data_IF_491246050186
#
_entry.id   IF_491246050186
#
_cell.length_a   1.000
_cell.length_b   1.000
_cell.length_c   1.000
_cell.angle_alpha   90.00
_cell.angle_beta   90.00
_cell.angle_gamma   90.00
#
_symmetry.space_group_name_H-M   'P 1'
#
loop_
_entity.id
_entity.type
_entity.pdbx_description
1 polymer ?
#
# COMPACT_ATOMS: atom_id res chain seq x y z
N UNK A 1 -19.86 -26.36 -41.69
CA UNK A 1 -18.39 -26.91 -40.36
C UNK A 1 -17.87 -25.94 -40.33
N UNK A 2 -18.53 -24.51 -40.53
CA UNK A 2 -17.56 -23.12 -40.06
C UNK A 2 -17.58 -22.32 -39.17
N UNK A 3 -18.98 -22.85 -38.86
CA UNK A 3 -19.78 -21.88 -37.08
C UNK A 3 -19.24 -22.20 -35.95
N UNK A 4 -19.17 -23.41 -35.76
CA UNK A 4 -18.28 -23.97 -34.66
C UNK A 4 -16.73 -23.43 -34.40
N UNK A 5 -16.47 -23.04 -35.32
CA UNK A 5 -14.97 -22.00 -34.44
C UNK A 5 -15.51 -21.12 -34.21
N UNK A 6 -16.50 -20.47 -34.53
CA UNK A 6 -16.91 -19.27 -34.48
C UNK A 6 -16.91 -18.63 -32.94
N UNK A 7 -17.36 -19.71 -32.15
CA UNK A 7 -18.38 -19.81 -30.76
C UNK A 7 -17.41 -20.11 -29.74
N UNK A 8 -16.05 -20.53 -30.57
CA UNK A 8 -14.95 -20.84 -29.12
C UNK A 8 -14.50 -19.68 -28.88
N UNK A 9 -14.27 -18.73 -30.26
CA UNK A 9 -13.19 -18.06 -29.82
C UNK A 9 -14.30 -16.82 -29.40
N UNK A 10 -15.70 -16.41 -29.28
CA UNK A 10 -16.15 -15.75 -28.35
C UNK A 10 -16.00 -16.27 -27.05
N UNK A 11 -15.78 -16.74 -26.79
CA UNK A 11 -15.85 -17.53 -25.08
C UNK A 11 -14.37 -16.80 -24.88
N UNK A 12 -13.51 -16.99 -25.26
CA UNK A 12 -11.98 -16.50 -24.98
C UNK A 12 -11.42 -15.48 -24.45
N UNK A 13 -12.35 -14.27 -24.60
CA UNK A 13 -12.17 -12.59 -24.52
C UNK A 13 -12.51 -12.26 -22.85
N UNK A 14 -13.31 -13.21 -22.37
CA UNK A 14 -14.30 -12.64 -21.40
C UNK A 14 -13.87 -13.30 -19.83
N UNK A 15 -12.15 -12.97 -19.85
CA UNK A 15 -11.66 -13.80 -18.45
C UNK A 15 -10.23 -13.71 -18.69
N UNK A 16 -9.31 -12.44 -18.34
CA UNK A 16 -9.58 -11.72 -16.90
C UNK A 16 -9.43 -10.54 -16.79
N UNK A 17 -10.52 -9.73 -15.96
CA UNK A 17 -10.29 -8.63 -15.31
C UNK A 17 -9.84 -8.91 -14.03
N UNK A 18 -8.51 -8.70 -13.96
CA UNK A 18 -7.68 -9.02 -13.12
C UNK A 18 -8.04 -7.32 -12.10
N UNK A 19 -9.31 -8.05 -11.08
CA UNK A 19 -9.81 -7.13 -9.75
C UNK A 19 -8.36 -7.04 -9.27
N UNK A 20 -7.87 -6.18 -9.23
CA UNK A 20 -6.31 -5.68 -8.62
C UNK A 20 -7.08 -6.15 -7.06
N UNK A 21 -6.21 -7.02 -6.21
CA UNK A 21 -6.87 -7.39 -5.16
C UNK A 21 -6.75 -5.77 -4.05
N UNK A 22 -8.41 -5.39 -3.91
CA UNK A 22 -8.11 -4.30 -3.19
C UNK A 22 -7.32 -4.34 -1.90
N UNK A 23 -6.28 -2.88 -1.49
CA UNK A 23 -4.96 -2.75 -0.90
C UNK A 23 -5.22 -3.48 0.67
N UNK A 24 -4.71 -4.43 0.78
CA UNK A 24 -4.45 -5.47 1.82
C UNK A 24 -3.04 -4.86 2.60
N UNK A 25 -3.35 -3.74 3.47
CA UNK A 25 -1.58 -3.41 3.85
C UNK A 25 -0.76 -4.45 4.27
N UNK A 26 0.06 -4.90 3.31
CA UNK A 26 1.19 -5.60 3.10
C UNK A 26 1.86 -5.61 4.79
N UNK A 27 2.39 -6.54 5.78
CA UNK A 27 2.62 -7.00 6.47
C UNK A 27 4.64 -6.71 6.23
N UNK A 28 5.23 -6.02 6.76
CA UNK A 28 6.48 -6.20 6.32
C UNK A 28 7.92 -5.96 7.71
N UNK A 29 8.65 -6.68 7.68
CA UNK A 29 9.94 -6.70 8.28
C UNK A 29 10.69 -5.53 8.06
N UNK A 30 11.90 -5.11 8.99
CA UNK A 30 12.71 -4.00 8.30
C UNK A 30 13.60 -4.79 7.20
N UNK A 31 13.93 -5.35 7.34
CA UNK A 31 14.70 -5.93 5.76
C UNK A 31 13.67 -6.05 4.79
N UNK A 32 12.35 -5.78 5.09
CA UNK A 32 11.45 -5.93 4.28
C UNK A 32 11.32 -4.20 3.20
N UNK A 33 11.43 -3.50 4.56
CA UNK A 33 11.53 -1.52 3.89
C UNK A 33 12.80 -1.37 3.78
N UNK A 34 13.64 -2.17 4.00
CA UNK A 34 15.39 -1.99 3.41
C UNK A 34 15.21 -2.23 2.00
N UNK A 35 14.89 -3.73 1.36
CA UNK A 35 14.20 -3.27 0.23
C UNK A 35 13.70 -2.66 -0.97
N UNK A 36 12.57 -2.04 -0.24
CA UNK A 36 11.70 -1.21 -0.63
C UNK A 36 12.46 0.18 -1.22
N UNK A 37 13.14 0.51 -0.44
CA UNK A 37 14.03 2.35 -0.48
C UNK A 37 15.00 1.68 -1.13
N UNK A 38 15.79 0.68 -1.37
CA UNK A 38 16.78 0.38 -2.15
C UNK A 38 16.40 0.07 -3.31
N UNK A 39 15.42 -0.12 -3.75
CA UNK A 39 14.17 -0.02 -4.92
C UNK A 39 14.87 0.89 -5.89
N UNK A 40 15.22 0.35 -7.01
CA UNK A 40 15.95 1.68 -8.49
C UNK A 40 14.72 1.71 -8.78
N UNK A 41 14.06 3.29 -8.31
CA UNK A 41 12.52 3.91 -8.92
C UNK A 41 12.99 4.85 -10.13
N UNK A 42 12.33 4.90 -11.28
CA UNK A 42 12.61 5.88 -12.03
C UNK A 42 11.71 7.39 -11.46
N UNK A 43 10.74 7.21 -10.61
CA UNK A 43 10.14 8.39 -9.80
C UNK A 43 10.91 8.52 -8.60
N UNK A 44 10.57 9.83 -7.86
CA UNK A 44 10.81 10.21 -6.47
C UNK A 44 9.84 9.31 -5.58
N UNK A 45 10.42 8.93 -4.64
CA UNK A 45 9.61 8.35 -3.32
C UNK A 45 9.95 9.16 -2.29
N UNK A 46 8.53 9.05 -2.12
CA UNK A 46 8.17 10.06 -0.72
C UNK A 46 7.65 8.74 0.48
N UNK A 47 8.50 8.85 1.13
CA UNK A 47 8.40 8.15 2.62
C UNK A 47 7.70 8.62 3.65
N UNK A 48 6.41 8.55 3.69
CA UNK A 48 5.75 8.79 5.01
C UNK A 48 5.28 7.69 6.15
N UNK A 49 6.02 8.14 7.34
CA UNK A 49 5.66 6.85 8.46
C UNK A 49 4.54 7.78 9.36
N UNK A 50 3.82 6.71 9.33
CA UNK A 50 2.13 7.08 9.57
C UNK A 50 1.18 6.18 11.29
N UNK A 51 0.81 6.61 11.58
CA UNK A 51 -0.21 5.42 12.30
C UNK A 51 -1.36 5.86 12.74
N UNK A 52 -2.54 5.05 12.59
CA UNK A 52 -3.78 5.43 13.14
C UNK A 52 -4.48 6.46 14.27
N UNK A 53 -3.34 6.02 15.13
CA UNK A 53 -3.30 6.89 16.87
C UNK A 53 -2.15 8.05 16.39
N UNK A 54 -1.89 8.39 15.20
CA UNK A 54 -1.23 9.71 15.51
C UNK A 54 -1.87 10.69 14.53
N UNK A 55 -2.60 11.43 15.08
CA UNK A 55 -3.07 12.48 14.98
C UNK A 55 -3.05 13.59 13.82
N UNK A 56 -1.62 14.24 13.86
CA UNK A 56 -0.93 15.21 12.79
C UNK A 56 -0.52 14.28 11.47
N UNK A 57 -0.27 13.08 11.97
CA UNK A 57 -0.07 12.40 10.82
C UNK A 57 -1.28 11.91 10.10
N UNK A 58 -2.21 11.68 10.28
CA UNK A 58 -4.04 11.10 9.93
C UNK A 58 -4.23 12.81 9.27
N UNK A 59 -4.31 13.70 9.59
CA UNK A 59 -4.38 15.13 9.07
C UNK A 59 -3.67 15.49 7.88
N UNK A 60 -2.41 14.70 7.77
CA UNK A 60 -1.36 15.04 6.69
C UNK A 60 -1.86 14.65 5.42
N UNK A 61 -2.78 13.36 5.49
CA UNK A 61 -2.93 12.62 4.52
C UNK A 61 -3.18 12.65 3.27
N UNK A 62 -4.33 13.45 3.46
CA UNK A 62 -5.05 13.89 2.27
C UNK A 62 -4.09 14.94 1.52
N UNK A 63 -3.07 15.41 2.12
CA UNK A 63 -1.68 16.24 1.49
C UNK A 63 -1.21 15.38 0.35
N UNK A 64 -0.63 14.57 0.85
CA UNK A 64 0.22 13.57 0.50
C UNK A 64 -0.38 12.81 -0.74
N UNK A 65 -1.94 12.29 -0.93
CA UNK A 65 -2.50 11.60 -1.43
C UNK A 65 -2.57 13.10 -2.74
N UNK A 66 -2.72 13.55 -2.30
CA UNK A 66 -3.13 15.36 -3.33
C UNK A 66 -1.64 15.04 -4.17
N UNK A 67 -0.04 15.02 -3.38
CA UNK A 67 1.06 14.75 -4.67
C UNK A 67 1.12 13.78 -4.83
N UNK A 68 0.88 12.16 -4.69
CA UNK A 68 0.82 11.27 -5.43
C UNK A 68 -0.06 11.16 -6.62
N UNK A 69 -1.48 11.78 -6.27
CA UNK A 69 -2.30 12.04 -7.74
C UNK A 69 -1.91 13.18 -8.77
N UNK A 70 -1.07 14.39 -8.21
CA UNK A 70 -0.66 15.52 -8.92
C UNK A 70 0.42 15.53 -9.96
N UNK A 71 1.52 14.87 -9.49
CA UNK A 71 2.79 14.49 -9.74
C UNK A 71 3.03 13.14 -10.56
N UNK A 72 3.24 12.56 -11.74
CA UNK A 72 3.44 11.18 -12.24
C UNK A 72 4.75 11.01 -12.10
N UNK A 73 5.39 11.66 -11.63
CA UNK A 73 6.81 11.71 -11.56
C UNK A 73 7.12 11.26 -10.21
N UNK A 74 6.34 11.72 -9.22
CA UNK A 74 6.27 11.21 -7.90
C UNK A 74 5.81 10.10 -7.13
N UNK A 75 6.17 8.54 -6.34
CA UNK A 75 5.76 7.92 -5.73
C UNK A 75 5.67 8.30 -4.40
N UNK A 76 4.26 8.03 -3.44
CA UNK A 76 4.26 8.02 -2.15
C UNK A 76 4.08 6.59 -1.61
N UNK A 77 4.71 6.42 -0.75
CA UNK A 77 4.91 5.27 0.38
C UNK A 77 4.53 5.69 1.16
N UNK A 78 3.24 4.97 2.01
CA UNK A 78 3.10 4.73 3.29
C UNK A 78 3.32 3.87 4.56
N UNK A 79 4.05 3.98 5.32
CA UNK A 79 4.45 3.07 6.27
C UNK A 79 3.92 3.18 7.71
N UNK A 80 2.89 2.36 8.14
CA UNK A 80 2.48 2.54 9.02
C UNK A 80 2.90 1.56 10.13
N UNK A 81 3.24 2.68 11.46
CA UNK A 81 2.95 2.00 12.12
C UNK A 81 2.75 1.28 13.61
N UNK A 82 1.46 1.43 13.48
CA UNK A 82 0.36 0.37 14.02
C UNK A 82 0.86 -0.87 14.29
N UNK A 83 0.46 -1.31 15.25
CA UNK A 83 0.58 -3.31 15.70
C UNK A 83 0.44 -4.13 14.61
N UNK A 84 0.69 -5.05 14.27
CA UNK A 84 0.38 -6.07 13.25
C UNK A 84 -0.81 -6.67 13.64
N UNK A 85 -1.15 -6.89 15.01
CA UNK A 85 -2.69 -6.97 15.43
C UNK A 85 -3.74 -6.05 15.38
N UNK A 86 -3.32 -4.78 14.67
CA UNK A 86 -4.41 -3.62 14.37
C UNK A 86 -4.81 -3.30 12.63
N UNK A 87 -3.73 -4.53 11.97
CA UNK A 87 -3.87 -4.05 10.91
C UNK A 87 -5.36 -4.68 10.09
N UNK A 88 -6.02 -5.58 10.63
CA UNK A 88 -7.50 -6.00 10.14
C UNK A 88 -8.42 -5.11 10.95
N UNK A 89 -8.45 -5.01 11.81
CA UNK A 89 -9.21 -4.28 12.31
C UNK A 89 -9.55 -2.86 12.51
N UNK A 90 -8.39 -2.32 12.20
CA UNK A 90 -8.04 -0.77 12.34
C UNK A 90 -7.40 0.16 11.48
N UNK A 91 -6.17 -0.49 10.54
CA UNK A 91 -5.88 0.04 9.50
C UNK A 91 -6.26 0.18 8.34
N UNK A 92 -6.66 -1.85 7.92
CA UNK A 92 -7.36 -1.64 6.56
C UNK A 92 -8.73 -0.72 6.67
N UNK A 93 -9.88 -1.16 7.69
CA UNK A 93 -11.05 0.01 7.93
C UNK A 93 -10.91 1.26 7.56
N UNK A 94 -9.35 2.24 7.82
CA UNK A 94 -8.87 3.13 8.01
C UNK A 94 -8.87 3.59 6.53
N UNK A 95 -7.62 2.83 6.08
CA UNK A 95 -7.41 3.11 4.51
C UNK A 95 -8.72 2.97 3.60
N UNK A 96 -9.58 2.24 3.61
CA UNK A 96 -10.57 1.91 3.09
C UNK A 96 -11.85 3.51 3.03
N UNK A 97 -11.59 4.23 4.62
CA UNK A 97 -12.90 4.92 4.66
C UNK A 97 -11.69 6.30 4.34
N UNK A 98 -10.57 6.53 4.46
CA UNK A 98 -10.16 7.79 4.05
C UNK A 98 -9.67 7.91 2.29
N UNK A 99 -10.36 6.79 1.36
CA UNK A 99 -9.95 6.48 -0.12
C UNK A 99 -8.36 6.27 -0.52
N UNK A 100 -7.61 6.21 0.53
CA UNK A 100 -6.19 6.03 0.24
C UNK A 100 -5.86 5.05 -0.73
N UNK A 101 -5.00 5.47 -1.95
CA UNK A 101 -4.37 5.29 -3.01
C UNK A 101 -3.66 4.50 -3.01
N UNK A 102 -2.27 5.37 -2.26
CA UNK A 102 -0.73 5.23 -2.05
C UNK A 102 -0.68 3.96 -1.95
N UNK A 103 0.57 3.60 -1.63
CA UNK A 103 1.02 2.21 -1.83
C UNK A 103 1.22 2.22 0.05
N UNK A 104 0.31 1.14 0.56
CA UNK A 104 0.94 0.87 2.38
C UNK A 104 1.22 0.13 3.05
N UNK A 105 2.07 -0.31 3.33
CA UNK A 105 3.00 -1.11 4.05
C UNK A 105 2.82 -0.84 5.49
N UNK A 106 2.70 -2.31 6.31
CA UNK A 106 3.09 -2.31 7.87
C UNK A 106 4.11 -2.59 8.38
N UNK A 107 5.20 -1.49 9.42
CA UNK A 107 6.30 -2.13 9.47
C UNK A 107 6.25 -2.75 10.47
N UNK A 108 6.38 -3.99 10.66
CA UNK A 108 6.56 -4.90 12.02
C UNK A 108 8.24 -4.81 12.66
N UNK A 109 8.09 -3.67 12.93
CA UNK A 109 9.55 -3.48 13.10
C UNK A 109 9.40 -3.45 15.11
N UNK A 110 9.16 -4.83 15.72
CA UNK A 110 8.98 -4.94 17.63
C UNK A 110 9.88 -3.74 18.39
N UNK A 111 9.82 -2.83 18.68
CA UNK A 111 10.96 -1.90 19.61
C UNK A 111 11.89 -3.22 20.54
N UNK A 112 13.43 -3.27 20.83
CA UNK A 112 14.12 -3.87 21.47
C UNK A 112 13.31 -4.12 22.60
N UNK A 113 12.99 -5.26 23.16
CA UNK A 113 12.44 -4.72 24.83
C UNK A 113 13.77 -4.54 26.15
N UNK A 114 14.68 -4.90 25.64
CA UNK A 114 16.10 -3.53 26.81
C UNK A 114 16.18 -2.15 25.62
N UNK A 115 15.54 -1.13 27.23
CA UNK A 115 15.66 0.07 26.47
C UNK A 115 16.66 0.63 26.10
N UNK A 116 16.50 1.56 24.85
CA UNK A 116 17.03 2.37 24.26
C UNK A 116 18.32 3.26 25.73
N UNK A 117 19.51 2.43 25.16
CA UNK A 117 20.65 3.95 25.49
C UNK A 117 21.10 4.94 25.73
N UNK A 118 19.59 5.62 25.63
CA UNK A 118 19.82 7.28 25.31
C UNK A 118 20.01 7.76 27.17
#
# INVERSE_FOLDING_TARGET
>A
MKWTLYLFILLGILSCKEDKPISTTQVIQREGFINIINEPSEKIQVINFWATWCAPCVEELPYFEKVNTKYDDVDVVLISLDDVEKVTSTVNPFLKEEEIKSSVYLLDDPMPQSGYPW
#
